data_IF_624753382461
#
_entry.id   IF_624753382461
#
_cell.length_a   1.000
_cell.length_b   1.000
_cell.length_c   1.000
_cell.angle_alpha   90.00
_cell.angle_beta   90.00
_cell.angle_gamma   90.00
#
_symmetry.space_group_name_H-M   'P 1'
#
loop_
_entity.id
_entity.type
_entity.pdbx_description
1 polymer ?
#
# COMPACT_ATOMS: atom_id res chain seq x y z
N UNK A 1 -10.49 24.31 13.73
CA UNK A 1 -10.11 23.22 13.93
C UNK A 1 -9.52 23.38 12.50
N UNK A 2 -7.60 22.94 12.95
CA UNK A 2 -7.13 22.03 12.13
C UNK A 2 -7.16 20.46 12.90
N UNK A 3 -7.05 19.36 12.00
CA UNK A 3 -7.46 18.19 11.90
C UNK A 3 -5.49 17.65 11.71
N UNK A 4 -4.82 17.07 12.39
CA UNK A 4 -3.63 16.80 12.21
C UNK A 4 -3.72 15.53 11.72
N UNK A 5 -2.62 15.07 10.61
CA UNK A 5 -2.73 13.77 9.67
C UNK A 5 -2.47 12.85 10.94
N UNK A 6 -1.56 12.62 12.12
CA UNK A 6 -1.18 11.64 12.84
C UNK A 6 -2.40 11.65 13.69
N UNK A 7 -3.79 12.32 13.84
CA UNK A 7 -4.93 12.02 14.73
C UNK A 7 -5.99 11.71 13.70
N UNK A 8 -5.66 11.46 12.69
CA UNK A 8 -6.75 10.63 11.57
C UNK A 8 -5.82 9.40 11.03
N UNK A 9 -4.38 9.42 10.75
CA UNK A 9 -3.74 8.18 10.43
C UNK A 9 -2.44 7.81 12.01
N UNK A 10 -2.25 6.46 11.98
CA UNK A 10 -1.26 6.19 13.05
C UNK A 10 0.02 6.18 12.31
N UNK A 11 0.30 7.26 11.06
CA UNK A 11 1.46 7.08 10.51
C UNK A 11 2.75 8.09 11.58
N UNK A 12 4.00 7.18 11.57
CA UNK A 12 4.63 7.86 12.49
C UNK A 12 5.49 8.40 11.93
N UNK A 13 5.02 10.04 11.65
CA UNK A 13 5.44 11.31 10.86
C UNK A 13 7.07 11.66 11.25
N UNK A 14 7.41 11.22 12.03
CA UNK A 14 9.11 11.38 12.64
C UNK A 14 10.07 10.27 11.78
N UNK A 15 9.49 9.24 11.51
CA UNK A 15 9.99 8.15 11.23
C UNK A 15 9.99 8.07 9.72
N UNK A 16 8.89 8.40 8.64
CA UNK A 16 8.95 8.10 7.55
C UNK A 16 8.89 9.22 6.71
N UNK A 17 8.87 9.83 5.61
CA UNK A 17 8.65 10.91 4.88
C UNK A 17 7.65 10.07 3.96
N UNK A 18 6.54 11.38 3.49
CA UNK A 18 5.73 10.95 2.41
C UNK A 18 5.80 11.07 1.20
N UNK A 19 5.71 9.38 0.21
CA UNK A 19 6.23 9.31 -0.90
C UNK A 19 5.19 10.84 -1.95
N UNK A 20 6.23 11.88 -1.75
CA UNK A 20 5.68 13.09 -2.58
C UNK A 20 5.63 12.69 -4.22
N UNK A 21 5.52 11.73 -5.12
CA UNK A 21 6.24 10.95 -6.06
C UNK A 21 7.37 11.00 -6.31
N UNK A 22 8.12 10.79 -5.90
CA UNK A 22 9.46 10.44 -6.00
C UNK A 22 10.22 9.31 -4.96
N UNK A 23 10.96 8.91 -5.65
CA UNK A 23 11.42 7.59 -4.84
C UNK A 23 13.17 7.48 -5.12
N UNK A 24 14.10 7.24 -4.11
CA UNK A 24 15.47 7.48 -4.44
C UNK A 24 15.70 5.76 -4.97
N UNK A 25 16.44 5.55 -5.72
CA UNK A 25 17.16 4.45 -6.33
C UNK A 25 17.43 3.51 -5.34
N UNK A 26 17.54 2.69 -5.14
CA UNK A 26 17.92 1.84 -4.10
C UNK A 26 17.13 1.65 -2.84
N UNK A 27 16.31 2.05 -2.51
CA UNK A 27 14.94 2.05 -1.29
C UNK A 27 14.82 0.91 -1.54
N UNK A 28 14.55 0.03 -0.52
CA UNK A 28 13.92 -1.09 -0.29
C UNK A 28 13.01 -1.71 0.08
N UNK A 29 12.55 -0.30 0.58
CA UNK A 29 10.84 -0.95 0.76
C UNK A 29 10.13 0.38 0.91
N UNK A 30 8.81 0.19 0.93
CA UNK A 30 7.85 1.48 0.66
C UNK A 30 7.02 1.36 1.93
N UNK A 31 6.55 1.87 2.82
CA UNK A 31 5.37 2.16 3.74
C UNK A 31 4.14 2.63 3.60
N UNK A 32 3.31 1.77 3.79
CA UNK A 32 1.60 2.63 3.46
C UNK A 32 0.91 2.20 4.44
N UNK A 33 -0.24 2.83 4.63
CA UNK A 33 -1.14 2.85 5.17
C UNK A 33 -2.52 2.88 4.33
N UNK A 34 -3.51 1.35 4.59
CA UNK A 34 -4.17 1.22 3.95
C UNK A 34 -5.43 1.15 4.81
N UNK A 35 -6.42 1.74 4.44
CA UNK A 35 -8.11 1.77 4.92
C UNK A 35 -8.79 1.05 4.29
N UNK A 36 -9.02 0.06 4.95
CA UNK A 36 -10.26 -1.29 4.35
C UNK A 36 -11.46 -1.18 4.52
N UNK A 37 -12.48 -0.99 4.06
CA UNK A 37 -13.60 -1.12 4.50
C UNK A 37 -14.36 -2.43 4.25
N UNK A 38 -14.74 -3.33 4.96
CA UNK A 38 -15.61 -4.32 4.68
C UNK A 38 -16.71 -4.19 5.11
N UNK A 39 -17.80 -4.72 3.56
CA UNK A 39 -19.39 -4.82 3.89
C UNK A 39 -19.12 -6.11 3.94
N UNK A 40 -20.23 -6.78 5.52
CA UNK A 40 -20.89 -8.11 5.62
C UNK A 40 -20.42 -8.40 7.25
N UNK A 41 -21.53 -9.77 7.67
CA UNK A 41 -21.53 -9.84 9.20
C UNK A 41 -20.66 -11.01 9.40
N UNK A 42 -19.69 -11.18 9.23
CA UNK A 42 -18.48 -12.05 8.79
C UNK A 42 -17.58 -11.17 8.73
N UNK A 43 -16.15 -11.60 9.62
CA UNK A 43 -14.79 -10.89 9.71
C UNK A 43 -14.10 -11.77 8.28
N UNK A 44 -14.05 -11.13 7.16
CA UNK A 44 -13.30 -11.99 5.98
C UNK A 44 -12.01 -12.36 6.00
N UNK A 45 -11.93 -13.01 5.23
CA UNK A 45 -10.18 -13.71 5.01
C UNK A 45 -9.67 -13.19 3.77
N UNK A 46 -9.02 -12.03 4.14
CA UNK A 46 -8.00 -11.05 2.79
C UNK A 46 -6.67 -12.07 2.72
N UNK A 47 -6.53 -12.03 1.27
CA UNK A 47 -5.45 -11.82 0.77
C UNK A 47 -5.46 -10.47 -0.15
N UNK A 48 -3.99 -10.18 0.48
CA UNK A 48 -3.28 -8.90 -0.21
C UNK A 48 -2.18 -9.43 -0.82
N UNK A 49 -2.19 -8.69 -2.39
CA UNK A 49 -1.08 -9.01 -3.45
C UNK A 49 -0.44 -7.73 -4.08
N UNK A 50 0.42 -6.96 -4.11
CA UNK A 50 0.84 -6.09 -4.35
C UNK A 50 1.97 -6.36 -5.59
N UNK A 51 2.02 -5.39 -6.46
CA UNK A 51 2.77 -5.53 -7.88
C UNK A 51 3.53 -3.73 -7.75
N UNK A 52 4.25 -4.33 -9.21
CA UNK A 52 4.76 -2.86 -9.75
C UNK A 52 4.87 -2.78 -11.11
N UNK A 53 4.33 -2.01 -11.72
CA UNK A 53 3.75 -1.65 -13.74
C UNK A 53 4.98 -0.76 -13.76
N UNK A 54 5.84 -0.61 -14.35
CA UNK A 54 6.50 0.42 -15.21
C UNK A 54 5.97 1.07 -16.08
N UNK A 55 6.04 2.39 -16.17
CA UNK A 55 5.23 2.98 -17.60
C UNK A 55 5.28 2.08 -18.45
N UNK A 56 4.33 2.55 -19.80
CA UNK A 56 4.36 1.63 -21.33
C UNK A 56 4.75 0.00 -20.61
N UNK A 57 4.50 -0.52 -19.76
CA UNK A 57 4.94 -2.04 -19.69
C UNK A 57 3.90 -2.85 -19.18
N UNK A 58 3.07 -3.92 -19.45
CA UNK A 58 2.34 -4.50 -19.59
C UNK A 58 2.58 -5.56 -18.44
N UNK A 59 3.78 -5.78 -18.39
CA UNK A 59 4.56 -6.79 -17.00
C UNK A 59 4.76 -6.17 -15.41
N UNK A 60 3.92 -6.75 -14.74
CA UNK A 60 3.87 -6.98 -13.16
C UNK A 60 5.39 -7.31 -12.55
N UNK A 61 5.81 -6.61 -12.28
CA UNK A 61 6.91 -6.70 -10.76
C UNK A 61 6.20 -7.12 -9.55
N UNK A 62 6.27 -8.44 -9.26
CA UNK A 62 5.94 -9.23 -7.67
C UNK A 62 6.11 -8.03 -6.64
N UNK A 63 5.77 -7.33 -5.77
CA UNK A 63 6.32 -6.95 -4.60
C UNK A 63 6.48 -8.07 -3.64
N UNK A 64 6.88 -8.01 -2.79
CA UNK A 64 6.03 -8.96 -0.63
C UNK A 64 5.49 -7.59 0.41
N UNK A 65 4.75 -8.10 0.46
CA UNK A 65 4.85 -7.56 2.13
C UNK A 65 4.30 -7.89 3.29
N UNK A 66 4.10 -7.20 4.04
CA UNK A 66 4.17 -7.69 5.40
C UNK A 66 3.19 -6.47 6.12
N UNK A 67 2.23 -7.20 7.06
CA UNK A 67 1.70 -6.57 7.85
C UNK A 67 2.18 -5.68 8.92
N UNK A 68 2.42 -4.77 9.51
CA UNK A 68 3.20 -4.59 10.17
C UNK A 68 2.38 -4.01 11.81
N UNK A 69 1.27 -3.84 11.44
CA UNK A 69 -0.04 -3.30 12.81
C UNK A 69 -1.50 -2.99 12.30
N UNK A 70 -2.46 -2.90 12.93
CA UNK A 70 -4.09 -3.33 12.19
C UNK A 70 -4.41 -2.32 13.47
N UNK A 71 -5.17 -1.52 13.15
CA UNK A 71 -6.03 -1.03 14.17
C UNK A 71 -7.68 -1.28 13.66
N UNK A 72 -8.45 -2.24 14.25
CA UNK A 72 -9.96 -2.30 14.10
C UNK A 72 -10.93 -0.56 14.57
N UNK A 73 -11.93 -0.95 13.64
CA UNK A 73 -12.39 0.49 13.41
C UNK A 73 -13.85 0.17 12.94
N UNK A 74 -14.59 1.38 12.49
CA UNK A 74 -15.41 1.54 11.55
C UNK A 74 -14.84 0.98 10.04
N UNK A 75 -13.89 1.18 9.85
CA UNK A 75 -12.51 0.73 8.75
C UNK A 75 -11.75 0.23 9.59
N UNK A 76 -10.80 -0.56 9.23
CA UNK A 76 -9.79 -1.25 9.62
C UNK A 76 -8.30 -0.58 8.90
N UNK A 77 -7.64 0.07 9.41
CA UNK A 77 -6.47 0.48 8.90
C UNK A 77 -5.39 -0.12 9.02
N UNK A 78 -4.41 -0.27 7.99
CA UNK A 78 -3.32 -1.81 8.25
C UNK A 78 -2.09 -0.65 7.86
N UNK A 79 -0.88 -0.99 8.43
CA UNK A 79 0.52 -0.36 8.70
C UNK A 79 0.96 -1.26 7.69
N UNK A 80 1.70 -1.10 6.58
CA UNK A 80 2.30 -2.63 5.69
C UNK A 80 3.30 -1.89 5.40
N UNK A 81 4.77 -2.73 5.52
CA UNK A 81 5.71 -2.60 5.07
C UNK A 81 5.40 -3.27 3.51
N UNK A 82 5.93 -2.89 2.25
CA UNK A 82 5.81 -3.29 1.10
C UNK A 82 7.40 -3.35 0.67
N UNK A 83 8.02 -4.48 0.33
CA UNK A 83 9.68 -4.42 -0.24
C UNK A 83 9.90 -4.51 -1.58
N UNK A 84 10.13 -3.81 -1.65
CA UNK A 84 10.40 -3.86 -3.35
C UNK A 84 11.68 -3.82 -4.01
N UNK A 85 11.57 -4.97 -5.18
CA UNK A 85 13.07 -5.27 -5.60
C UNK A 85 14.01 -3.89 -6.47
N UNK A 86 15.03 -4.27 -6.61
CA UNK A 86 15.76 -3.18 -7.34
C UNK A 86 15.38 -2.19 -8.34
N UNK A 87 14.80 -1.58 -8.51
CA UNK A 87 13.98 -0.78 -9.57
C UNK A 87 15.29 0.32 -10.37
N UNK A 88 14.83 0.66 -11.44
CA UNK A 88 15.88 1.85 -12.36
C UNK A 88 14.89 2.73 -12.65
N UNK A 89 15.39 3.52 -12.85
CA UNK A 89 14.91 5.22 -13.16
C UNK A 89 13.69 5.20 -14.16
N UNK A 90 12.97 5.70 -13.66
CA UNK A 90 12.00 5.63 -14.34
C UNK A 90 10.54 5.74 -13.74
N UNK A 91 9.35 5.95 -14.45
CA UNK A 91 7.91 5.78 -13.82
C UNK A 91 7.38 4.41 -13.96
N UNK A 92 6.93 4.78 -12.49
CA UNK A 92 6.27 3.34 -11.85
C UNK A 92 4.66 3.33 -11.59
N UNK A 93 3.81 2.10 -11.46
CA UNK A 93 2.34 2.03 -10.53
C UNK A 93 3.00 0.87 -9.35
N UNK A 94 2.54 1.39 -8.29
CA UNK A 94 2.28 0.67 -7.54
C UNK A 94 0.86 0.41 -6.70
N UNK A 95 0.15 -1.25 -7.23
CA UNK A 95 -0.65 -1.64 -7.40
C UNK A 95 -0.60 -2.41 -6.02
N UNK A 96 -2.33 -2.38 -4.99
CA UNK A 96 -2.70 -2.97 -4.22
C UNK A 96 -3.73 -3.80 -4.00
N UNK A 97 -4.01 -4.87 -4.88
CA UNK A 97 -5.05 -5.45 -4.58
C UNK A 97 -5.42 -6.37 -3.57
N UNK A 98 -6.73 -6.51 -3.02
CA UNK A 98 -7.34 -7.15 -1.43
C UNK A 98 -8.28 -7.77 -2.44
N UNK A 99 -8.36 -9.42 -1.92
CA UNK A 99 -9.26 -10.44 -2.14
C UNK A 99 -10.28 -10.95 -0.93
N UNK A 100 -11.24 -11.26 -0.69
CA UNK A 100 -11.89 -11.88 0.36
C UNK A 100 -11.73 -13.52 -0.42
N UNK A 101 -11.43 -14.32 0.48
CA UNK A 101 -11.07 -15.51 0.02
C UNK A 101 -12.30 -16.15 -0.15
N UNK A 102 -13.35 -16.06 0.92
CA UNK A 102 -14.40 -16.75 0.85
C UNK A 102 -15.54 -16.32 -0.26
N UNK A 103 -15.67 -14.91 -0.25
CA UNK A 103 -16.67 -14.35 -1.15
C UNK A 103 -15.91 -14.45 -2.45
N UNK A 104 -15.27 -14.20 -2.90
CA UNK A 104 -14.44 -13.45 -4.05
C UNK A 104 -14.72 -12.07 -4.60
N UNK A 105 -14.92 -11.13 -3.36
CA UNK A 105 -15.44 -10.00 -3.47
C UNK A 105 -13.91 -9.19 -3.42
N UNK A 106 -13.49 -8.23 -4.56
CA UNK A 106 -12.42 -7.70 -4.59
C UNK A 106 -12.16 -6.42 -5.06
N UNK A 107 -11.08 -5.83 -4.73
CA UNK A 107 -10.95 -4.37 -4.74
C UNK A 107 -9.40 -4.23 -5.44
N UNK A 108 -8.94 -2.67 -6.04
CA UNK A 108 -7.69 -2.61 -6.15
C UNK A 108 -7.26 -1.04 -5.87
N UNK A 109 -6.29 -0.59 -5.56
CA UNK A 109 -6.12 0.51 -5.30
C UNK A 109 -4.54 1.00 -6.33
N UNK A 110 -4.43 2.06 -6.15
CA UNK A 110 -2.97 2.31 -7.18
C UNK A 110 -2.67 3.91 -7.15
N UNK A 111 -0.90 3.71 -7.07
CA UNK A 111 -0.40 5.09 -6.54
C UNK A 111 0.62 5.02 -7.75
N UNK A 112 0.71 6.03 -8.21
CA UNK A 112 2.14 6.81 -9.03
C UNK A 112 3.37 7.33 -8.27
N UNK A 113 4.88 6.86 -8.69
CA UNK A 113 5.46 7.29 -8.68
C UNK A 113 7.11 7.47 -9.50
N UNK A 114 7.95 8.22 -9.74
CA UNK A 114 9.09 8.00 -10.46
C UNK A 114 10.53 8.16 -9.28
N UNK A 115 11.01 6.75 -9.84
CA UNK A 115 12.42 6.19 -9.03
C UNK A 115 13.23 7.27 -9.85
N UNK A 116 14.37 7.72 -8.91
CA UNK A 116 15.59 8.48 -9.66
C UNK A 116 17.13 8.03 -9.17
#
# INVERSE_FOLDING_TARGET
>A
NEVFLSQVFPFPAKQFIPLTGELKQGTPSLYAVLRAEWSGAQEPEIQIVVWLVPEGKEEKTPATLSILSGMQGEADILFLEINIPELRPGQYSLHIFAEDSVTKSSCETMSDFWVR
#
